data_IF_032677598065
#
_entry.id   IF_032677598065
#
_cell.length_a   1.000
_cell.length_b   1.000
_cell.length_c   1.000
_cell.angle_alpha   90.00
_cell.angle_beta   90.00
_cell.angle_gamma   90.00
#
_symmetry.space_group_name_H-M   'P 1'
#
loop_
_entity.id
_entity.type
_entity.pdbx_description
1 polymer ?
#
# COMPACT_ATOMS: atom_id res chain seq x y z
N UNK A 1 5.71 -11.76 3.65
CA UNK A 1 4.82 -11.37 4.40
C UNK A 1 3.40 -11.80 3.67
N UNK A 2 2.84 -12.03 4.96
CA UNK A 2 0.84 -12.30 4.76
C UNK A 2 0.47 -11.45 5.28
N UNK A 3 -0.95 -11.93 5.24
CA UNK A 3 -1.89 -10.79 6.01
C UNK A 3 -2.11 -10.89 7.47
N UNK A 4 -1.47 -12.28 7.95
CA UNK A 4 -1.81 -12.06 9.37
C UNK A 4 -0.59 -11.47 9.83
N UNK A 5 0.49 -11.20 9.28
CA UNK A 5 1.62 -10.04 9.87
C UNK A 5 0.94 -8.83 9.90
N UNK A 6 0.37 -8.71 8.48
CA UNK A 6 -0.80 -7.05 8.84
C UNK A 6 -2.26 -7.08 9.89
N UNK A 7 -2.58 -8.03 9.77
CA UNK A 7 -3.78 -8.04 11.28
C UNK A 7 -3.16 -7.90 12.44
N UNK A 8 -1.56 -8.75 12.85
CA UNK A 8 -1.50 -8.51 13.94
C UNK A 8 -0.92 -7.14 14.50
N UNK A 9 -0.09 -6.59 13.58
CA UNK A 9 0.45 -4.88 13.18
C UNK A 9 -0.92 -4.25 13.91
N UNK A 10 -1.84 -4.71 13.21
CA UNK A 10 -3.59 -3.04 13.40
C UNK A 10 -3.64 -3.79 14.88
N UNK A 11 -3.57 -4.99 15.20
CA UNK A 11 -4.34 -5.80 16.40
C UNK A 11 -3.32 -5.05 17.64
N UNK A 12 -1.78 -4.80 17.46
CA UNK A 12 -0.88 -4.58 18.14
C UNK A 12 -1.25 -3.38 18.32
N UNK A 13 -1.38 -2.25 17.59
CA UNK A 13 -1.35 -0.90 16.97
C UNK A 13 -2.82 -0.25 17.45
N UNK A 14 -3.66 -0.84 16.96
CA UNK A 14 -4.93 -0.16 16.96
C UNK A 14 -5.92 -0.92 17.38
N UNK A 15 -5.72 -1.56 18.53
CA UNK A 15 -6.77 -2.70 18.93
C UNK A 15 -8.48 -2.05 18.68
N UNK A 16 -8.78 -1.21 19.03
CA UNK A 16 -9.66 -0.75 19.11
C UNK A 16 -10.72 -0.71 17.26
N UNK A 17 -9.65 -0.52 16.30
CA UNK A 17 -10.14 -0.59 14.91
C UNK A 17 -9.98 -2.11 14.13
N UNK A 18 -8.73 -2.50 15.10
CA UNK A 18 -9.20 -3.99 14.40
C UNK A 18 -10.79 -4.77 15.13
N UNK A 19 -10.46 -4.46 16.41
CA UNK A 19 -12.26 -5.03 17.36
C UNK A 19 -13.29 -4.51 15.80
N UNK A 20 -13.19 -3.27 15.20
CA UNK A 20 -13.81 -3.33 14.34
C UNK A 20 -14.32 -3.87 12.97
N UNK A 21 -13.02 -4.90 12.76
CA UNK A 21 -13.08 -5.56 11.28
C UNK A 21 -14.42 -6.57 10.76
N UNK A 22 -14.84 -6.31 9.91
CA UNK A 22 -15.69 -7.24 8.97
C UNK A 22 -15.33 -8.08 8.34
N UNK A 23 -15.64 -8.88 8.31
CA UNK A 23 -15.42 -10.10 6.90
C UNK A 23 -16.59 -10.53 6.05
N UNK A 24 -16.22 -10.96 4.83
CA UNK A 24 -16.95 -11.60 3.93
C UNK A 24 -17.36 -13.13 4.56
N UNK A 25 -18.53 -13.85 4.24
CA UNK A 25 -18.64 -15.08 4.57
C UNK A 25 -18.23 -15.90 3.19
N UNK A 26 -17.54 -17.11 4.02
CA UNK A 26 -16.32 -17.82 3.34
C UNK A 26 -17.57 -18.66 1.80
N UNK A 27 -18.97 -18.42 2.10
CA UNK A 27 -19.34 -19.20 1.23
C UNK A 27 -19.41 -17.83 -0.07
N UNK A 28 -19.49 -16.64 0.55
CA UNK A 28 -19.79 -15.57 -0.75
C UNK A 28 -18.73 -15.79 -1.60
N UNK A 29 -17.62 -15.85 -0.96
CA UNK A 29 -16.44 -16.12 -1.13
C UNK A 29 -16.43 -16.92 -2.69
N UNK A 30 -16.39 -18.21 -2.33
CA UNK A 30 -16.66 -18.95 -2.82
C UNK A 30 -17.70 -19.37 -4.31
N UNK A 31 -18.46 -18.60 -3.65
CA UNK A 31 -20.23 -18.33 -4.90
C UNK A 31 -19.48 -17.42 -5.72
N UNK A 32 -18.81 -16.55 -5.28
CA UNK A 32 -18.62 -15.07 -6.53
C UNK A 32 -17.08 -15.80 -7.31
N UNK A 33 -16.23 -16.60 -6.27
CA UNK A 33 -14.88 -17.28 -7.65
C UNK A 33 -15.74 -17.97 -8.51
N UNK A 34 -16.54 -18.58 -8.48
CA UNK A 34 -17.71 -19.74 -9.26
C UNK A 34 -17.99 -19.35 -10.24
N UNK A 35 -19.07 -17.55 -9.89
CA UNK A 35 -19.90 -17.04 -10.86
C UNK A 35 -18.65 -16.37 -11.73
N UNK A 36 -17.47 -15.70 -11.77
CA UNK A 36 -16.38 -14.60 -12.47
C UNK A 36 -16.00 -16.08 -12.74
N UNK A 37 -15.77 -17.29 -12.59
CA UNK A 37 -14.75 -17.87 -12.85
C UNK A 37 -13.29 -17.80 -12.59
N UNK A 38 -13.09 -17.09 -11.37
CA UNK A 38 -11.69 -16.13 -11.25
C UNK A 38 -11.56 -16.97 -9.81
N UNK A 39 -10.22 -17.13 -9.41
CA UNK A 39 -9.74 -17.52 -8.38
C UNK A 39 -8.72 -16.58 -7.28
N UNK A 40 -9.15 -15.96 -5.96
CA UNK A 40 -9.31 -14.76 -5.33
C UNK A 40 -7.48 -15.31 -4.79
N UNK A 41 -6.28 -14.61 -5.11
CA UNK A 41 -5.27 -14.64 -4.56
C UNK A 41 -5.38 -14.55 -2.61
N UNK A 42 -4.42 -15.79 -2.21
CA UNK A 42 -4.67 -16.16 -0.71
C UNK A 42 -4.24 -15.17 -0.50
N UNK A 43 -3.45 -14.06 0.13
CA UNK A 43 -3.88 -13.08 0.42
C UNK A 43 -4.77 -11.82 0.71
N UNK A 44 -5.41 -11.70 -0.26
CA UNK A 44 -6.86 -11.03 -0.52
C UNK A 44 -8.02 -11.53 0.11
N UNK A 45 -8.04 -13.39 -0.09
CA UNK A 45 -8.65 -14.30 0.09
C UNK A 45 -8.96 -13.92 1.87
N UNK A 46 -7.99 -14.04 2.94
CA UNK A 46 -7.62 -14.09 3.74
C UNK A 46 -8.20 -12.71 4.16
N UNK A 47 -7.86 -11.19 3.69
CA UNK A 47 -8.31 -10.21 3.85
C UNK A 47 -9.75 -9.68 3.97
N UNK A 48 -9.88 -10.43 2.82
CA UNK A 48 -11.77 -10.41 2.94
C UNK A 48 -12.89 -10.95 3.51
N UNK A 49 -11.99 -12.30 3.93
CA UNK A 49 -12.56 -13.16 5.34
C UNK A 49 -12.53 -12.68 6.69
N UNK A 50 -11.86 -11.59 6.97
CA UNK A 50 -11.40 -10.95 8.17
C UNK A 50 -11.76 -9.68 8.28
N UNK A 51 -11.75 -8.86 6.92
CA UNK A 51 -11.93 -7.07 7.03
C UNK A 51 -12.88 -6.96 5.52
N UNK A 52 -12.80 -7.51 4.71
CA UNK A 52 -13.33 -7.15 3.71
C UNK A 52 -14.95 -6.33 3.06
N UNK A 53 -15.23 -6.36 4.22
CA UNK A 53 -16.95 -5.09 4.60
C UNK A 53 -16.43 -4.26 5.42
N UNK A 54 -15.75 -4.20 6.54
CA UNK A 54 -15.10 -3.20 7.11
C UNK A 54 -13.76 -3.08 7.76
N UNK A 55 -12.85 -2.02 7.69
CA UNK A 55 -11.78 -2.74 7.98
C UNK A 55 -11.26 -1.47 9.44
N UNK A 56 -12.55 -1.38 10.19
CA UNK A 56 -12.65 -0.84 11.50
C UNK A 56 -12.12 0.75 11.14
N UNK A 57 -12.65 1.66 10.26
CA UNK A 57 -12.84 3.01 10.14
C UNK A 57 -11.05 3.27 9.39
N UNK A 58 -10.33 2.22 9.30
CA UNK A 58 -9.06 2.35 7.91
C UNK A 58 -8.83 2.13 6.75
N UNK A 59 -8.36 2.76 6.14
CA UNK A 59 -8.45 2.67 4.47
C UNK A 59 -7.49 1.96 3.88
N UNK A 60 -7.43 0.15 4.36
CA UNK A 60 -6.46 -0.52 3.10
C UNK A 60 -5.95 -0.34 1.70
N UNK A 61 -6.71 0.16 0.92
CA UNK A 61 -6.05 0.57 -0.26
C UNK A 61 -5.57 2.12 -0.76
N UNK A 62 -6.12 2.78 0.60
CA UNK A 62 -5.67 4.51 0.53
C UNK A 62 -6.87 4.87 1.02
N UNK A 63 -7.12 6.34 0.96
CA UNK A 63 -8.10 6.94 1.47
C UNK A 63 -9.21 7.50 0.32
N UNK A 64 -8.57 7.36 -0.77
CA UNK A 64 -9.42 7.74 -1.79
C UNK A 64 -10.42 6.55 -2.70
N UNK A 65 -10.03 5.28 -1.83
CA UNK A 65 -10.12 4.13 -2.62
C UNK A 65 -11.26 3.40 -1.70
N UNK A 66 -12.36 3.15 -1.74
CA UNK A 66 -13.40 2.20 -1.53
C UNK A 66 -13.07 0.97 -1.04
N UNK A 67 -13.29 0.04 -0.15
CA UNK A 67 -13.01 -1.31 -0.19
C UNK A 67 -13.83 -2.72 -0.18
N UNK A 68 -14.71 -1.83 0.28
CA UNK A 68 -16.26 -2.80 0.57
C UNK A 68 -16.52 -4.09 -0.62
N UNK A 69 -16.24 -5.16 -0.11
CA UNK A 69 -16.71 -6.08 -1.01
C UNK A 69 -17.93 -6.55 -1.77
N UNK A 70 -18.94 -6.18 -0.64
CA UNK A 70 -20.21 -6.63 -0.86
C UNK A 70 -21.06 -5.54 -1.87
N UNK A 71 -20.19 -3.94 -2.08
CA UNK A 71 -20.74 -3.46 -2.95
C UNK A 71 -19.69 -3.72 -4.10
N UNK A 72 -18.79 -3.86 -4.57
CA UNK A 72 -18.31 -4.85 -5.60
C UNK A 72 -19.06 -6.07 -6.74
N UNK A 73 -19.03 -6.49 -5.41
CA UNK A 73 -19.31 -7.79 -5.70
C UNK A 73 -20.91 -8.26 -6.36
N UNK A 74 -21.32 -7.01 -5.92
CA UNK A 74 -23.25 -6.68 -6.24
C UNK A 74 -23.00 -5.99 -7.76
N UNK A 75 -22.30 -5.87 -8.48
CA UNK A 75 -21.85 -5.33 -9.65
C UNK A 75 -21.44 -6.26 -10.83
N UNK A 76 -21.94 -6.79 -11.51
CA UNK A 76 -20.85 -7.81 -12.25
C UNK A 76 -19.87 -7.48 -12.80
N UNK A 77 -18.52 -8.08 -12.52
CA UNK A 77 -17.27 -7.38 -13.46
C UNK A 77 -17.20 -7.43 -14.46
N UNK A 78 -16.58 -6.30 -15.61
CA UNK A 78 -16.74 -6.12 -16.55
C UNK A 78 -16.25 -7.55 -17.35
N UNK A 79 -16.45 -7.90 -18.55
CA UNK A 79 -16.18 -9.15 -19.36
C UNK A 79 -14.46 -8.81 -19.52
N UNK A 80 -14.48 -8.15 -20.36
CA UNK A 80 -12.92 -7.62 -20.72
C UNK A 80 -11.60 -7.88 -19.62
N UNK A 81 -12.17 -7.29 -18.37
CA UNK A 81 -11.04 -6.82 -17.36
C UNK A 81 -10.88 -8.51 -17.15
N UNK A 82 -11.97 -8.86 -16.88
CA UNK A 82 -11.80 -10.27 -16.24
C UNK A 82 -11.26 -11.41 -16.99
N UNK A 83 -11.33 -11.26 -18.45
CA UNK A 83 -10.86 -12.18 -19.60
C UNK A 83 -9.16 -11.59 -19.44
N UNK A 84 -8.92 -10.17 -19.34
CA UNK A 84 -7.60 -9.52 -18.81
C UNK A 84 -7.03 -10.52 -17.25
N UNK A 85 -7.90 -11.05 -16.93
CA UNK A 85 -7.10 -11.70 -15.51
C UNK A 85 -7.09 -10.44 -14.63
N UNK A 86 -8.34 -9.36 -14.38
CA UNK A 86 -8.03 -8.29 -13.75
C UNK A 86 -9.45 -8.42 -12.85
N UNK A 87 -9.39 -8.33 -11.47
CA UNK A 87 -10.46 -8.21 -10.92
C UNK A 87 -10.53 -6.60 -10.22
N UNK A 88 -11.27 -5.82 -10.14
CA UNK A 88 -11.72 -5.05 -9.32
C UNK A 88 -11.64 -4.68 -7.84
N UNK A 89 -11.27 -4.17 -7.27
CA UNK A 89 -11.09 -4.50 -5.96
C UNK A 89 -11.36 -2.77 -4.82
N UNK A 90 -11.06 -2.04 -5.78
CA UNK A 90 -11.18 -0.67 -4.90
C UNK A 90 -11.55 0.47 -5.91
N UNK A 91 -13.22 0.86 -5.94
CA UNK A 91 -13.93 2.01 -6.17
C UNK A 91 -13.15 3.25 -6.15
N UNK A 92 -12.67 3.67 -6.57
CA UNK A 92 -12.40 5.11 -6.41
C UNK A 92 -13.77 6.34 -6.15
N UNK A 93 -13.67 6.90 -4.78
CA UNK A 93 -14.39 8.13 -3.50
C UNK A 93 -14.19 9.17 -3.95
N UNK A 94 -12.94 9.70 -4.82
CA UNK A 94 -12.73 11.33 -4.76
C UNK A 94 -13.13 12.03 -6.01
N UNK A 95 -14.29 12.83 -5.69
CA UNK A 95 -14.80 13.38 -6.33
C UNK A 95 -14.66 14.47 -6.95
N UNK A 96 -13.00 15.23 -6.50
CA UNK A 96 -12.77 16.07 -6.87
C UNK A 96 -11.41 16.01 -7.85
N UNK A 97 -11.08 14.43 -7.98
CA UNK A 97 -10.55 14.05 -9.09
C UNK A 97 -10.89 14.56 -10.43
N UNK A 98 -9.54 14.84 -11.39
CA UNK A 98 -10.09 14.81 -12.59
C UNK A 98 -10.40 13.73 -13.40
N UNK A 99 -9.03 12.86 -12.61
CA UNK A 99 -8.96 11.52 -13.89
C UNK A 99 -9.17 10.35 -12.54
N UNK A 100 -10.44 10.39 -11.66
CA UNK A 100 -10.69 9.39 -11.18
C UNK A 100 -10.41 7.81 -11.90
N UNK A 101 -9.96 6.89 -11.15
CA UNK A 101 -9.08 5.77 -11.53
C UNK A 101 -9.42 4.35 -10.25
N UNK A 102 -9.85 3.39 -10.68
CA UNK A 102 -10.12 2.68 -10.10
C UNK A 102 -8.94 1.40 -9.67
N UNK A 103 -8.76 0.51 -8.97
CA UNK A 103 -8.00 -0.41 -8.61
C UNK A 103 -8.25 -1.62 -8.87
N UNK A 104 -7.33 -2.46 -9.64
CA UNK A 104 -7.65 -3.44 -10.08
C UNK A 104 -6.62 -4.35 -9.65
N UNK A 105 -7.00 -5.80 -8.89
CA UNK A 105 -6.38 -7.15 -8.77
C UNK A 105 -5.63 -7.87 -9.68
N UNK A 106 -4.52 -8.03 -10.03
CA UNK A 106 -4.25 -9.27 -10.95
C UNK A 106 -4.38 -10.74 -10.52
N UNK A 107 -5.48 -11.14 -11.08
CA UNK A 107 -5.96 -12.57 -10.51
C UNK A 107 -5.18 -13.79 -11.74
N UNK A 108 -5.11 -13.40 -13.27
CA UNK A 108 -4.45 -14.24 -14.01
C UNK A 108 -3.77 -15.16 -13.70
N UNK A 109 -2.83 -15.26 -11.96
CA UNK A 109 -1.93 -16.19 -11.85
C UNK A 109 -3.11 -16.65 -10.53
N UNK A 110 -4.00 -17.86 -10.55
CA UNK A 110 -5.41 -17.83 -9.41
C UNK A 110 -4.52 -18.78 -8.36
N UNK A 111 -3.08 -18.95 -8.23
CA UNK A 111 -2.51 -19.67 -7.24
C UNK A 111 -1.97 -18.81 -6.63
N UNK A 112 -1.37 -17.77 -6.83
CA UNK A 112 -0.89 -17.42 -6.12
C UNK A 112 -1.07 -16.26 -5.01
N UNK A 113 0.10 -16.47 -4.26
CA UNK A 113 -0.45 -15.87 -2.64
C UNK A 113 -0.66 -14.66 -2.35
N UNK A 114 -0.26 -13.51 -3.08
CA UNK A 114 -0.18 -12.46 -3.40
C UNK A 114 -0.13 -11.63 -4.72
N UNK A 115 -0.84 -10.39 -5.17
CA UNK A 115 -1.17 -10.17 -6.62
C UNK A 115 -0.41 -8.99 -6.45
N UNK A 116 -0.20 -8.90 -7.86
CA UNK A 116 0.04 -6.90 -8.36
C UNK A 116 -0.93 -6.16 -8.62
N UNK A 117 -1.20 -5.09 -7.84
CA UNK A 117 -2.27 -3.57 -8.34
C UNK A 117 -1.95 -3.31 -9.77
N UNK A 118 -3.03 -2.62 -10.04
CA UNK A 118 -3.36 -1.68 -11.20
C UNK A 118 -4.18 -0.88 -11.34
N UNK A 119 -3.85 0.64 -11.68
CA UNK A 119 -4.64 1.33 -11.80
C UNK A 119 -4.95 1.78 -13.36
N UNK A 120 -6.68 1.70 -13.51
CA UNK A 120 -7.00 2.10 -14.71
C UNK A 120 -8.48 3.25 -14.18
N UNK A 121 -8.14 4.01 -15.72
CA UNK A 121 -9.17 5.67 -15.32
C UNK A 121 -10.92 5.31 -16.09
N UNK A 122 -11.11 5.48 -14.88
CA UNK A 122 -12.77 5.66 -15.26
C UNK A 122 -13.21 5.98 -16.12
N UNK A 123 -14.56 5.38 -16.65
CA UNK A 123 -15.01 6.29 -18.40
C UNK A 123 -14.30 5.87 -19.61
N UNK A 124 -13.10 5.03 -19.39
CA UNK A 124 -12.01 4.98 -20.77
C UNK A 124 -12.64 3.39 -21.60
N UNK A 125 -12.97 3.15 -22.37
CA UNK A 125 -13.24 1.89 -23.19
C UNK A 125 -11.85 0.92 -22.58
N UNK A 126 -12.36 -0.33 -22.17
CA UNK A 126 -11.10 -0.82 -21.95
C UNK A 126 -10.11 -1.42 -22.84
N UNK A 127 -8.86 -0.85 -22.43
CA UNK A 127 -8.22 -0.96 -24.05
C UNK A 127 -6.35 -1.42 -22.58
N UNK A 128 -5.57 -2.41 -22.72
CA UNK A 128 -4.80 -3.26 -22.27
C UNK A 128 -3.09 -2.27 -21.83
N UNK A 129 -3.52 -1.23 -22.81
CA UNK A 129 -2.38 -0.62 -23.08
C UNK A 129 -2.41 0.87 -22.26
N UNK A 130 -3.46 1.08 -21.68
CA UNK A 130 -3.73 2.33 -20.82
C UNK A 130 -4.09 1.32 -19.19
N UNK A 131 -3.50 0.17 -19.18
CA UNK A 131 -3.61 0.11 -17.96
C UNK A 131 -1.91 0.06 -17.15
N UNK A 132 -2.17 0.69 -16.14
CA UNK A 132 -0.64 1.53 -15.06
C UNK A 132 -0.46 0.35 -13.89
N UNK A 133 0.74 -0.20 -13.60
CA UNK A 133 0.71 -1.28 -12.95
C UNK A 133 1.45 -0.44 -12.01
N UNK A 134 0.74 -0.35 -10.34
CA UNK A 134 1.14 0.67 -9.30
C UNK A 134 2.62 0.20 -8.66
N UNK A 135 2.99 -1.31 -9.34
CA UNK A 135 4.36 -2.01 -8.83
C UNK A 135 4.82 -1.55 -7.51
N UNK A 136 3.05 -2.69 -6.74
CA UNK A 136 3.03 -2.63 -5.51
C UNK A 136 2.08 -4.13 -5.87
N UNK A 137 2.18 -4.85 -4.45
CA UNK A 137 1.06 -5.66 -4.29
C UNK A 137 -0.06 -5.50 -3.80
N UNK A 138 -1.10 -6.38 -3.78
CA UNK A 138 -1.68 -6.23 -2.48
C UNK A 138 -1.45 -5.65 -0.92
N UNK A 139 -0.58 -7.02 -0.29
CA UNK A 139 0.01 -6.74 0.79
C UNK A 139 0.74 -5.96 0.77
N UNK A 140 1.97 -5.42 -0.13
CA UNK A 140 2.46 -4.03 0.02
C UNK A 140 1.72 -2.81 0.18
N UNK A 141 0.60 -2.84 -0.69
CA UNK A 141 -0.31 -1.15 -0.71
C UNK A 141 -0.82 -1.55 0.63
N UNK A 142 -1.59 -2.62 0.98
CA UNK A 142 -2.37 -2.50 2.64
C UNK A 142 -1.33 -2.80 3.88
N UNK A 143 -0.34 -2.75 3.59
CA UNK A 143 0.97 -2.52 4.47
C UNK A 143 1.25 -1.08 4.82
N UNK A 144 1.57 -1.05 3.66
CA UNK A 144 1.94 1.01 3.35
C UNK A 144 1.12 1.92 4.31
N UNK A 145 -0.50 1.75 3.56
CA UNK A 145 -1.56 1.86 3.99
C UNK A 145 -1.65 2.19 5.38
N UNK A 146 -2.03 1.05 6.19
CA UNK A 146 -1.83 1.06 7.50
C UNK A 146 -0.98 1.70 8.45
N UNK A 147 0.36 1.30 7.83
CA UNK A 147 1.85 1.68 8.64
C UNK A 147 1.05 3.04 8.26
N UNK A 148 1.38 4.11 7.15
CA UNK A 148 0.81 5.47 7.36
C UNK A 148 -0.55 5.65 8.27
N UNK A 149 -1.72 5.13 8.04
CA UNK A 149 -2.78 5.51 8.66
C UNK A 149 -2.41 5.60 10.36
N UNK A 150 -1.70 4.73 10.56
CA UNK A 150 -1.26 4.33 11.94
C UNK A 150 0.17 5.15 12.75
N UNK A 151 0.36 5.69 11.96
CA UNK A 151 1.87 6.89 12.53
C UNK A 151 0.85 7.98 12.53
N UNK A 152 0.98 8.49 14.08
CA UNK A 152 0.12 9.41 14.00
C UNK A 152 1.26 10.86 14.29
N UNK A 153 1.95 10.67 13.36
CA UNK A 153 3.59 12.04 13.44
C UNK A 153 3.27 13.38 12.61
N UNK A 154 3.42 14.07 13.32
CA UNK A 154 3.61 15.56 12.78
C UNK A 154 3.96 15.95 11.54
N UNK A 155 5.75 15.67 11.85
CA UNK A 155 6.80 15.97 10.58
C UNK A 155 6.85 15.08 10.06
N UNK A 156 7.34 15.42 8.75
CA UNK A 156 7.39 14.20 7.39
C UNK A 156 8.76 14.53 6.60
N UNK A 157 9.67 14.01 6.41
CA UNK A 157 10.08 13.67 5.53
C UNK A 157 10.56 12.95 4.28
N UNK A 158 10.64 12.97 3.05
CA UNK A 158 10.75 12.34 2.18
C UNK A 158 11.96 12.15 1.11
N UNK A 159 12.33 10.92 1.49
CA UNK A 159 13.92 10.88 0.77
C UNK A 159 13.92 9.79 -0.60
N UNK A 160 14.61 10.05 -1.30
CA UNK A 160 14.66 9.46 -2.95
C UNK A 160 15.89 9.28 -3.28
N UNK A 161 15.96 8.45 -4.04
CA UNK A 161 17.46 7.92 -4.98
C UNK A 161 16.60 6.90 -6.06
N UNK A 162 17.08 7.79 -7.41
CA UNK A 162 17.50 6.46 -8.72
C UNK A 162 18.49 5.91 -8.48
N UNK A 163 17.66 4.59 -8.66
CA UNK A 163 18.11 3.02 -8.79
C UNK A 163 18.56 2.96 -10.55
N UNK A 164 17.86 4.03 -10.95
CA UNK A 164 18.66 3.24 -12.42
C UNK A 164 20.49 3.45 -12.48
N UNK A 165 20.90 3.75 -11.70
CA UNK A 165 22.52 3.74 -11.14
C UNK A 165 22.51 2.86 -9.93
N UNK A 166 21.90 2.17 -9.45
CA UNK A 166 22.04 1.12 -8.04
C UNK A 166 21.34 0.19 -8.23
N UNK A 167 21.74 -0.82 -7.45
CA UNK A 167 20.67 -1.93 -6.92
C UNK A 167 19.54 -1.70 -6.17
N UNK A 168 18.18 -1.83 -6.28
CA UNK A 168 17.44 -1.63 -5.39
C UNK A 168 17.42 -2.35 -4.30
N UNK A 169 18.00 -3.73 -4.65
CA UNK A 169 17.59 -4.89 -3.15
C UNK A 169 18.92 -4.29 -2.74
N UNK A 170 20.33 -3.84 -2.43
CA UNK A 170 21.48 -3.96 -1.95
C UNK A 170 21.12 -1.99 -1.32
N UNK A 171 20.05 -1.20 -2.07
CA UNK A 171 19.92 0.30 -1.68
C UNK A 171 18.90 0.11 -0.40
N UNK A 172 17.68 -0.27 -0.47
CA UNK A 172 16.97 -1.09 0.22
C UNK A 172 17.38 -1.53 1.51
N UNK A 173 18.36 -2.85 1.75
CA UNK A 173 19.49 -2.97 2.55
C UNK A 173 20.01 -2.41 3.43
N UNK A 174 20.71 -0.99 2.78
CA UNK A 174 21.70 -0.10 3.16
C UNK A 174 20.93 0.74 3.94
N UNK A 175 19.67 1.31 3.57
CA UNK A 175 18.91 1.92 4.07
C UNK A 175 18.12 1.47 5.46
N UNK A 176 18.29 0.03 5.16
CA UNK A 176 17.52 -0.75 6.75
C UNK A 176 18.45 -0.76 7.44
N UNK A 177 19.67 -1.03 7.22
CA UNK A 177 20.51 -1.05 7.96
C UNK A 177 21.16 0.49 8.87
N UNK A 178 20.82 1.07 8.32
CA UNK A 178 21.34 3.05 8.92
C UNK A 178 19.94 3.08 10.14
N UNK A 179 19.15 2.78 9.50
CA UNK A 179 17.75 2.81 10.25
C UNK A 179 17.93 1.94 11.15
N UNK A 180 18.44 0.95 11.30
CA UNK A 180 18.65 0.10 12.65
C UNK A 180 19.49 0.10 13.59
N UNK A 181 20.42 1.05 12.76
CA UNK A 181 21.71 1.16 13.69
C UNK A 181 21.42 2.25 14.62
N UNK A 182 20.35 3.22 13.97
CA UNK A 182 19.66 4.28 14.79
C UNK A 182 18.70 3.85 15.74
N UNK A 183 18.32 2.44 15.88
CA UNK A 183 17.60 2.27 16.40
C UNK A 183 16.08 1.74 15.90
N UNK A 184 15.95 1.97 14.61
CA UNK A 184 14.62 1.95 14.14
C UNK A 184 14.73 0.60 13.72
N UNK A 185 13.63 -0.56 14.33
CA UNK A 185 13.28 -1.75 14.56
C UNK A 185 12.20 -1.90 13.09
N UNK A 186 12.22 -2.99 12.58
CA UNK A 186 10.93 -3.44 11.46
C UNK A 186 9.83 -4.11 12.23
N UNK A 187 8.70 -3.37 11.72
CA UNK A 187 7.60 -3.08 12.84
C UNK A 187 6.19 -4.37 11.62
N UNK A 188 6.54 -4.28 10.24
CA UNK A 188 5.74 -5.72 9.65
C UNK A 188 7.26 -6.48 9.14
N UNK A 189 6.72 -7.41 8.62
CA UNK A 189 7.81 -8.20 8.05
C UNK A 189 7.82 -7.99 6.35
N UNK A 190 9.44 -7.69 5.96
CA UNK A 190 9.47 -7.33 4.74
C UNK A 190 8.96 -7.92 4.03
N UNK A 191 9.37 -7.36 2.67
CA UNK A 191 9.15 -7.90 1.51
C UNK A 191 9.79 -7.24 0.53
N UNK A 192 9.96 -8.19 -0.87
CA UNK A 192 11.01 -7.18 -1.97
C UNK A 192 10.66 -5.74 -2.42
N UNK A 193 9.83 -5.43 -1.84
CA UNK A 193 8.98 -3.52 -2.27
C UNK A 193 8.78 -2.99 -1.35
N UNK A 194 8.56 -3.86 -0.40
CA UNK A 194 7.77 -2.91 1.60
C UNK A 194 8.75 -3.18 2.48
N UNK A 195 9.71 -2.60 3.10
CA UNK A 195 10.00 -2.28 4.51
C UNK A 195 9.42 -1.60 5.02
N UNK A 196 8.74 -1.45 6.63
CA UNK A 196 8.71 -0.53 7.77
C UNK A 196 9.70 -0.91 8.68
N UNK A 197 10.00 0.61 9.23
CA UNK A 197 10.51 0.75 10.47
C UNK A 197 10.25 1.75 11.22
N UNK A 198 10.04 1.23 13.05
CA UNK A 198 9.93 2.22 14.32
C UNK A 198 10.06 2.27 15.04
N UNK A 199 10.96 3.34 15.90
CA UNK A 199 11.55 3.86 16.68
C UNK A 199 10.38 4.04 17.93
N UNK A 200 11.05 5.18 19.10
CA UNK A 200 10.25 5.64 19.80
C UNK A 200 9.92 6.91 19.29
N UNK A 201 10.63 7.55 18.52
CA UNK A 201 10.13 8.89 18.36
C UNK A 201 10.31 9.41 16.62
N UNK A 202 10.56 8.35 15.52
CA UNK A 202 10.85 8.40 14.36
C UNK A 202 10.09 6.73 13.86
N UNK A 203 9.59 7.11 12.67
CA UNK A 203 9.49 5.92 11.55
C UNK A 203 9.21 6.22 10.73
N UNK A 204 9.37 4.82 9.83
CA UNK A 204 10.15 4.94 8.36
C UNK A 204 9.43 4.14 7.63
N UNK A 205 8.79 4.20 6.11
CA UNK A 205 8.67 3.49 5.25
C UNK A 205 9.48 3.91 4.34
N UNK A 206 10.18 2.36 3.60
CA UNK A 206 10.72 2.33 2.18
C UNK A 206 9.98 1.87 1.26
N UNK A 207 9.92 2.30 0.56
CA UNK A 207 9.02 1.62 -0.93
C UNK A 207 10.42 1.59 -2.17
N UNK A 208 10.16 0.56 -2.60
CA UNK A 208 11.19 0.04 -3.92
C UNK A 208 9.78 -0.56 -5.18
N UNK A 209 9.15 0.31 -5.71
CA UNK A 209 8.01 0.08 -6.78
C UNK A 209 8.66 -0.69 -7.90
N UNK A 210 8.33 -1.71 -8.28
CA UNK A 210 8.76 -2.32 -9.36
C UNK A 210 8.54 -1.69 -10.78
N UNK A 211 7.29 -0.39 -11.14
CA UNK A 211 7.61 0.24 -12.06
C UNK A 211 7.96 1.67 -12.10
N UNK A 212 8.38 2.11 -10.57
CA UNK A 212 9.48 3.24 -10.66
C UNK A 212 11.46 3.13 -10.73
N UNK A 213 11.67 3.54 -11.00
CA UNK A 213 13.42 3.56 -10.84
C UNK A 213 14.08 4.70 -9.72
N UNK A 214 13.17 4.58 -8.99
CA UNK A 214 13.29 5.05 -7.70
C UNK A 214 13.05 4.07 -6.46
N UNK A 215 13.86 4.16 -5.30
CA UNK A 215 13.56 4.01 -4.07
C UNK A 215 13.29 5.49 -3.49
N UNK A 216 11.95 5.04 -2.22
CA UNK A 216 11.79 6.37 -1.69
C UNK A 216 11.58 5.95 -0.11
N UNK A 217 12.55 6.71 0.28
CA UNK A 217 12.01 6.53 2.29
C UNK A 217 11.21 7.29 2.97
N UNK A 218 10.16 7.67 3.07
CA UNK A 218 9.11 7.89 3.75
C UNK A 218 9.40 8.37 5.26
N UNK A 219 9.69 9.32 5.89
CA UNK A 219 10.32 9.54 7.31
C UNK A 219 9.13 9.87 8.16
N UNK A 220 8.92 9.89 9.48
CA UNK A 220 7.75 10.84 10.46
C UNK A 220 8.29 10.54 11.47
N UNK A 221 8.03 11.90 11.85
CA UNK A 221 8.36 11.71 13.82
C UNK A 221 7.75 12.85 14.30
N UNK A 222 7.76 13.43 16.02
CA UNK A 222 7.54 14.41 16.38
C UNK A 222 7.98 15.08 17.10
N UNK A 223 9.70 15.07 16.48
CA UNK A 223 10.44 16.26 17.10
C UNK A 223 11.54 16.45 15.98
N UNK A 224 11.51 17.43 15.36
CA UNK A 224 12.55 18.10 14.33
C UNK A 224 14.01 17.80 14.76
N UNK A 225 14.17 17.29 15.80
CA UNK A 225 15.74 17.09 16.07
C UNK A 225 16.14 15.27 15.47
N UNK A 226 14.96 15.00 16.23
CA UNK A 226 14.88 13.59 15.90
C UNK A 226 14.86 12.99 14.82
N UNK A 227 13.81 13.62 14.16
CA UNK A 227 13.73 13.89 12.29
C UNK A 227 14.95 14.11 11.97
N UNK A 228 15.32 15.24 12.08
CA UNK A 228 16.61 15.87 11.53
C UNK A 228 18.27 14.96 11.63
N UNK A 229 17.78 14.07 12.76
CA UNK A 229 19.08 12.71 12.60
C UNK A 229 19.23 11.76 12.26
N UNK A 230 17.67 11.38 11.61
CA UNK A 230 17.75 10.05 10.95
C UNK A 230 17.99 10.54 9.75
N UNK A 231 17.14 11.51 9.12
CA UNK A 231 17.29 11.93 7.80
C UNK A 231 18.92 12.43 7.58
N UNK A 232 19.87 12.87 8.21
CA UNK A 232 21.10 13.14 8.04
C UNK A 232 21.79 11.93 8.03
N UNK A 233 21.95 11.07 8.94
CA UNK A 233 22.12 9.60 8.82
C UNK A 233 22.39 9.14 7.82
N UNK A 234 20.70 9.19 7.13
CA UNK A 234 20.79 8.32 5.61
C UNK A 234 21.14 9.30 4.48
N UNK A 235 21.28 10.68 4.62
CA UNK A 235 22.07 10.90 3.61
C UNK A 235 23.45 10.15 3.48
N UNK A 236 23.71 10.43 4.66
CA UNK A 236 25.22 10.46 4.70
C UNK A 236 25.49 8.62 4.75
N UNK A 237 24.52 8.27 5.00
CA UNK A 237 25.08 6.45 4.94
C UNK A 237 24.52 6.10 3.92
N UNK A 238 23.90 6.67 2.90
CA UNK A 238 23.02 6.30 1.52
C UNK A 238 23.36 7.02 0.45
N UNK A 239 24.93 6.50 -0.28
CA UNK A 239 25.05 6.87 -1.64
C UNK A 239 24.11 7.44 -2.19
N UNK A 240 23.60 8.49 -3.17
CA UNK A 240 22.84 9.39 -3.65
C UNK A 240 21.54 9.39 -3.33
N UNK A 241 21.64 8.97 -2.44
CA UNK A 241 20.23 9.41 -1.07
C UNK A 241 19.88 10.94 -1.62
N UNK A 242 18.16 11.56 -1.73
CA UNK A 242 18.48 12.80 -1.72
C UNK A 242 17.31 13.37 -1.17
N UNK A 243 17.20 14.47 -0.60
CA UNK A 243 15.36 14.74 0.02
C UNK A 243 15.17 15.64 -1.34
N UNK A 244 13.72 15.01 -1.04
CA UNK A 244 12.54 15.12 -2.31
C UNK A 244 12.23 16.43 -1.43
N UNK A 245 11.65 17.70 -2.69
CA UNK A 245 10.82 18.53 -2.50
C UNK A 245 9.45 18.67 -2.17
N UNK A 246 9.08 18.79 -1.06
CA UNK A 246 7.14 18.24 -0.73
C UNK A 246 6.29 18.68 -1.45
N UNK A 247 6.26 18.18 -2.99
CA UNK A 247 5.44 18.98 -3.81
C UNK A 247 5.72 17.80 -5.12
N UNK A 248 6.88 16.92 -5.31
CA UNK A 248 6.97 15.97 -6.43
C UNK A 248 6.79 14.54 -6.05
N UNK A 249 6.22 13.92 -6.80
CA UNK A 249 5.95 12.31 -7.15
C UNK A 249 5.08 12.02 -5.83
N UNK A 250 3.72 11.93 -6.37
CA UNK A 250 2.94 11.00 -5.78
C UNK A 250 1.64 10.85 -5.15
N UNK A 251 0.58 11.58 -5.07
CA UNK A 251 -0.53 11.91 -4.36
C UNK A 251 -1.08 13.36 -3.74
N UNK A 252 -1.96 14.29 -3.62
CA UNK A 252 -1.76 15.16 -3.50
C UNK A 252 -2.90 14.65 -1.55
N UNK A 253 -1.72 15.10 -0.31
CA UNK A 253 -2.41 15.03 0.66
C UNK A 253 -3.31 16.28 0.48
N UNK A 254 -4.71 16.56 0.20
CA UNK A 254 -5.39 17.64 0.58
C UNK A 254 -5.53 18.10 1.94
N UNK A 255 -4.93 19.08 2.39
CA UNK A 255 -4.64 19.61 3.86
C UNK A 255 -6.09 19.86 4.03
N UNK A 256 -6.99 18.32 4.91
CA UNK A 256 -8.31 19.13 5.65
C UNK A 256 -8.30 20.09 6.77
N UNK A 257 -8.07 21.38 5.97
CA UNK A 257 -7.99 22.69 6.81
C UNK A 257 -9.84 23.10 7.42
N UNK A 258 -9.94 22.08 8.41
CA UNK A 258 -11.32 22.57 9.35
C UNK A 258 -11.78 24.17 9.61
N UNK A 259 -12.79 24.89 9.12
CA UNK A 259 -13.57 25.37 9.75
C UNK A 259 -14.45 25.41 8.84
#
# INVERSE_FOLDING_TARGET
>A
MTWSDVEAYVAARAPKSHAGFRGVAASDLTRFERETGTTLPGAYRAFLLRAGTHAGGLHPLGDCWAHDFPSFAAVPPDEAFLEAGLLRIGLFTDESALTPSDLYLDVSQGECDDAMLFDYEQDQLFDRQWLRPRGLSFLDTVSSSFFQQLQTHRLETRLGIDVARADRAETRSRIAEVLRTLGLGAVLAPSDRLSTHAGLEVSALIEARTSASYVFVDLGGDDHSALGRVTRALLDGVPGLLRLAGGDVGARRSTGGGR
#
